data_IF_387461630026
#
_entry.id   IF_387461630026
#
_cell.length_a   1.000
_cell.length_b   1.000
_cell.length_c   1.000
_cell.angle_alpha   90.00
_cell.angle_beta   90.00
_cell.angle_gamma   90.00
#
_symmetry.space_group_name_H-M   'P 1'
#
loop_
_entity.id
_entity.type
_entity.pdbx_description
1 polymer ?
#
# COMPACT_ATOMS: atom_id res chain seq x y z
N UNK A 1 -21.37 -10.18 -18.72
CA UNK A 1 -20.54 -9.29 -18.81
C UNK A 1 -18.86 -9.36 -17.83
N UNK A 2 -18.02 -9.24 -18.98
CA UNK A 2 -16.58 -9.38 -17.89
C UNK A 2 -15.71 -7.63 -17.50
N UNK A 3 -15.75 -7.77 -16.11
CA UNK A 3 -15.76 -6.49 -15.58
C UNK A 3 -14.09 -6.14 -15.87
N UNK A 4 -13.71 -5.04 -16.58
CA UNK A 4 -12.31 -4.91 -16.82
C UNK A 4 -11.86 -3.92 -15.94
N UNK A 5 -10.80 -4.64 -14.36
CA UNK A 5 -10.25 -3.88 -13.13
C UNK A 5 -8.83 -3.19 -13.99
N UNK A 6 -9.14 -2.48 -13.12
CA UNK A 6 -7.53 -1.21 -13.04
C UNK A 6 -7.16 -1.58 -12.42
N UNK A 7 -5.61 -1.66 -11.77
CA UNK A 7 -4.71 -1.97 -10.71
C UNK A 7 -4.30 -0.42 -10.05
N UNK A 8 -4.32 -0.36 -9.26
CA UNK A 8 -3.46 0.20 -8.23
C UNK A 8 -2.53 -0.17 -7.47
N UNK A 9 -1.31 0.61 -7.29
CA UNK A 9 -0.44 -0.10 -6.86
C UNK A 9 0.63 1.06 -5.63
N UNK A 10 0.61 0.78 -4.08
CA UNK A 10 0.96 1.62 -2.96
C UNK A 10 1.69 0.71 -2.22
N UNK A 11 2.60 1.50 -1.86
CA UNK A 11 3.54 1.46 -0.61
C UNK A 11 3.28 2.00 0.49
N UNK A 12 2.81 2.25 1.89
CA UNK A 12 1.95 2.64 2.60
C UNK A 12 2.58 1.93 4.03
N UNK A 13 3.93 1.28 4.33
CA UNK A 13 4.75 0.27 5.56
C UNK A 13 4.39 -0.78 5.36
N UNK A 14 4.25 -1.83 6.34
CA UNK A 14 4.11 -3.13 6.51
C UNK A 14 2.46 -3.54 5.38
N UNK A 15 2.86 -4.46 4.67
CA UNK A 15 1.31 -4.52 3.56
C UNK A 15 0.48 -5.48 4.14
N UNK A 16 0.70 -6.54 5.20
CA UNK A 16 -0.33 -7.33 5.89
C UNK A 16 -1.45 -6.10 6.42
N UNK A 17 -0.90 -4.73 6.93
CA UNK A 17 -1.94 -3.43 7.17
C UNK A 17 -2.58 -2.83 5.88
N UNK A 18 -1.77 -2.50 4.85
CA UNK A 18 -2.19 -1.73 4.09
C UNK A 18 -3.38 -2.87 3.17
N UNK A 19 -2.91 -4.46 3.18
CA UNK A 19 -4.01 -5.15 2.15
C UNK A 19 -5.24 -5.36 3.40
N UNK A 20 -5.22 -5.45 4.75
CA UNK A 20 -6.26 -5.36 5.78
C UNK A 20 -7.32 -4.02 5.31
N UNK A 21 -6.82 -2.79 5.11
CA UNK A 21 -7.41 -1.71 4.77
C UNK A 21 -8.28 -1.94 3.36
N UNK A 22 -7.38 -2.34 2.60
CA UNK A 22 -7.82 -1.81 0.71
C UNK A 22 -8.59 -3.41 0.44
N UNK A 23 -8.74 -4.10 1.68
CA UNK A 23 -9.95 -5.03 1.11
C UNK A 23 -10.94 -5.22 1.25
N UNK A 24 -11.48 -4.26 2.67
CA UNK A 24 -12.45 -4.18 2.81
C UNK A 24 -13.23 -3.07 2.01
N UNK A 25 -12.77 -2.32 1.03
CA UNK A 25 -13.64 -1.61 0.09
C UNK A 25 -14.32 -1.97 -0.67
N UNK A 26 -15.10 -1.36 -0.76
CA UNK A 26 -16.29 -1.71 -1.91
C UNK A 26 -15.91 -1.38 -3.52
N UNK A 27 -15.25 -1.89 -4.35
CA UNK A 27 -15.04 -1.70 -5.42
C UNK A 27 -13.61 -2.76 -5.87
N UNK A 28 -13.02 -3.38 -4.76
CA UNK A 28 -11.70 -3.89 -4.85
C UNK A 28 -11.93 -5.28 -4.69
N UNK A 29 -11.51 -5.66 -5.74
CA UNK A 29 -11.57 -7.42 -6.01
C UNK A 29 -10.78 -8.12 -5.57
N UNK A 30 -9.68 -7.24 -5.12
CA UNK A 30 -8.44 -8.48 -5.14
C UNK A 30 -7.25 -7.25 -4.79
N UNK A 31 -6.68 -8.13 -3.47
CA UNK A 31 -5.47 -7.27 -3.18
C UNK A 31 -4.16 -8.31 -3.13
N UNK A 32 -2.97 -8.21 -3.36
CA UNK A 32 -1.94 -8.92 -3.36
C UNK A 32 -0.95 -8.17 -2.78
N UNK A 33 0.05 -8.71 -1.93
CA UNK A 33 0.92 -8.24 -1.34
C UNK A 33 2.37 -8.71 -2.12
N UNK A 34 3.28 -7.93 -2.42
CA UNK A 34 4.47 -7.74 -3.24
C UNK A 34 5.72 -7.13 -2.91
N UNK A 35 6.44 -7.17 -3.77
CA UNK A 35 7.93 -6.01 -3.19
C UNK A 35 7.77 -5.76 -4.98
N UNK A 36 8.60 -3.98 -4.99
CA UNK A 36 8.17 -3.13 -5.96
C UNK A 36 9.53 -2.15 -6.01
N UNK A 37 9.91 -1.63 -7.34
CA UNK A 37 10.82 -0.24 -6.94
C UNK A 37 12.29 -0.69 -7.02
N UNK A 38 12.70 -1.63 -6.58
CA UNK A 38 14.42 -2.20 -5.70
C UNK A 38 14.94 -2.83 -7.40
N UNK A 39 16.39 -3.26 -6.76
CA UNK A 39 17.42 -4.05 -8.33
C UNK A 39 17.24 -5.66 -7.89
N UNK A 40 16.70 -5.76 -6.61
CA UNK A 40 17.09 -7.73 -6.78
C UNK A 40 16.08 -8.16 -7.51
N UNK A 41 16.25 -9.47 -8.25
CA UNK A 41 15.01 -9.75 -8.83
C UNK A 41 14.59 -10.89 -8.11
N UNK A 42 13.40 -11.31 -8.13
CA UNK A 42 12.83 -12.19 -7.16
C UNK A 42 13.31 -12.50 -5.69
N UNK A 43 13.20 -11.21 -5.32
CA UNK A 43 13.82 -11.56 -3.76
C UNK A 43 12.45 -12.19 -2.67
N UNK A 44 13.63 -12.37 -2.22
CA UNK A 44 12.73 -13.60 -0.63
C UNK A 44 12.23 -11.91 0.74
N UNK A 45 11.25 -12.59 1.41
CA UNK A 45 11.25 -11.51 2.14
C UNK A 45 12.27 -11.39 3.38
N UNK A 46 12.84 -12.37 3.77
CA UNK A 46 14.15 -12.51 4.58
C UNK A 46 14.94 -11.20 3.89
N UNK A 47 15.27 -10.83 2.54
CA UNK A 47 15.93 -10.36 1.61
C UNK A 47 15.44 -9.08 1.82
N UNK A 48 14.25 -8.72 1.57
CA UNK A 48 13.53 -7.87 1.46
C UNK A 48 13.96 -6.90 3.54
N UNK A 49 13.58 -7.91 4.53
CA UNK A 49 13.84 -7.57 5.61
C UNK A 49 15.47 -6.84 5.79
N UNK A 50 16.40 -7.19 5.14
CA UNK A 50 17.32 -6.67 5.44
C UNK A 50 17.69 -5.29 5.14
N UNK A 51 16.62 -4.47 4.39
CA UNK A 51 16.76 -3.21 3.78
C UNK A 51 17.70 -3.18 2.60
N UNK A 52 18.04 -3.99 1.96
CA UNK A 52 19.24 -3.65 0.87
C UNK A 52 19.05 -3.76 -0.42
N UNK A 53 17.80 -4.27 -0.46
CA UNK A 53 17.03 -4.80 -2.06
C UNK A 53 16.83 -3.53 -3.00
N UNK A 54 15.82 -2.56 -1.97
CA UNK A 54 16.22 -0.99 -2.54
C UNK A 54 14.19 -1.54 -2.86
N UNK A 55 13.73 -2.70 -2.95
CA UNK A 55 12.17 -2.72 -2.76
C UNK A 55 11.45 -2.40 -1.62
N UNK A 56 9.96 -1.71 -1.87
CA UNK A 56 9.25 -1.71 -1.03
C UNK A 56 7.98 -2.66 -0.71
N UNK A 57 7.85 -3.05 0.45
CA UNK A 57 6.24 -3.51 0.37
C UNK A 57 5.69 -2.64 -0.21
N UNK A 58 4.31 -3.93 -1.20
CA UNK A 58 3.43 -3.15 -2.01
C UNK A 58 1.93 -4.05 -2.00
N UNK A 59 1.36 -2.93 -2.16
CA UNK A 59 -0.15 -3.76 -2.37
C UNK A 59 -0.92 -3.52 -3.80
N UNK A 60 -0.86 -4.36 -4.71
CA UNK A 60 -1.53 -4.23 -6.04
C UNK A 60 -3.04 -4.27 -5.70
N UNK A 61 -4.02 -3.67 -6.02
CA UNK A 61 -5.32 -3.19 -5.81
C UNK A 61 -5.56 -3.70 -7.15
N UNK A 62 -6.39 -4.35 -6.95
CA UNK A 62 -7.22 -4.65 -8.41
C UNK A 62 -9.13 -4.43 -8.22
N UNK A 63 -9.26 -2.98 -8.82
CA UNK A 63 -10.74 -2.31 -8.46
C UNK A 63 -11.30 -1.96 -9.88
N UNK A 64 -12.62 -2.13 -9.37
CA UNK A 64 -13.69 -1.54 -10.88
C UNK A 64 -13.51 0.09 -10.76
N UNK A 65 -13.04 0.39 -11.94
CA UNK A 65 -13.26 1.98 -11.44
C UNK A 65 -14.53 2.83 -11.58
N UNK A 66 -15.89 1.71 -12.07
CA UNK A 66 -17.23 1.85 -12.13
C UNK A 66 -17.59 2.09 -10.64
N UNK A 67 -17.07 1.42 -9.52
CA UNK A 67 -17.39 1.75 -8.36
C UNK A 67 -16.92 1.95 -7.30
N UNK A 68 -15.37 2.38 -7.16
CA UNK A 68 -14.76 3.06 -6.87
C UNK A 68 -13.41 3.72 -7.62
N UNK A 69 -13.24 5.09 -7.45
CA UNK A 69 -12.15 5.45 -8.28
C UNK A 69 -10.28 5.48 -8.01
N UNK A 70 -9.74 6.01 -8.72
CA UNK A 70 -8.75 5.86 -8.05
C UNK A 70 -8.34 7.42 -7.36
N UNK A 71 -9.10 8.05 -7.27
CA UNK A 71 -8.64 9.56 -5.99
C UNK A 71 -9.56 8.85 -5.20
N UNK A 72 -10.18 8.28 -5.13
CA UNK A 72 -11.08 7.38 -3.69
C UNK A 72 -9.89 6.53 -2.94
N UNK A 73 -9.01 5.69 -3.71
CA UNK A 73 -7.93 4.96 -3.39
C UNK A 73 -7.26 5.50 -2.30
N UNK A 74 -6.65 7.00 -3.32
CA UNK A 74 -5.54 7.48 -2.81
C UNK A 74 -5.70 8.32 -1.06
N UNK A 75 -7.56 8.64 -1.16
CA UNK A 75 -7.82 9.27 -0.06
C UNK A 75 -7.77 8.30 0.85
N UNK A 76 -8.14 6.94 0.62
CA UNK A 76 -7.55 5.87 1.59
C UNK A 76 -6.31 5.90 1.93
N UNK A 77 -5.20 5.88 1.47
CA UNK A 77 -4.13 5.48 1.28
C UNK A 77 -3.65 7.02 2.40
N UNK A 78 -3.93 8.16 1.87
CA UNK A 78 -3.38 9.26 3.09
C UNK A 78 -3.94 9.25 4.04
N UNK A 79 -5.64 7.99 4.38
CA UNK A 79 -5.80 7.97 5.69
C UNK A 79 -5.67 7.16 6.31
N UNK A 80 -4.50 6.19 5.78
CA UNK A 80 -4.57 4.87 5.97
C UNK A 80 -2.91 4.77 6.71
N UNK A 81 -2.12 5.63 6.75
CA UNK A 81 -0.98 5.63 7.03
C UNK A 81 -0.59 6.85 7.45
N UNK A 82 1.12 7.36 7.95
CA UNK A 82 1.55 8.75 8.05
C UNK A 82 2.43 8.85 7.06
N UNK A 83 2.50 9.62 5.85
CA UNK A 83 3.08 9.61 4.67
C UNK A 83 4.20 11.17 5.01
N UNK A 84 4.56 11.13 5.72
CA UNK A 84 5.69 12.19 6.26
C UNK A 84 6.87 11.37 6.98
N UNK A 85 6.58 10.66 7.30
CA UNK A 85 7.28 9.46 7.58
C UNK A 85 8.89 8.43 6.54
N UNK A 86 9.82 9.43 6.69
CA UNK A 86 10.55 9.07 5.14
C UNK A 86 11.35 7.26 5.70
N UNK A 87 11.37 6.35 4.96
CA UNK A 87 11.65 5.14 4.94
C UNK A 87 11.27 4.55 6.82
N UNK A 88 9.74 4.95 6.84
CA UNK A 88 9.17 4.15 7.87
C UNK A 88 8.01 4.04 7.84
N UNK A 89 7.24 3.33 8.91
CA UNK A 89 5.79 3.34 9.53
C UNK A 89 5.70 3.24 11.02
N UNK A 90 5.55 3.89 11.59
CA UNK A 90 5.47 3.78 13.13
C UNK A 90 6.53 2.85 13.13
N UNK A 91 6.35 2.00 14.11
CA UNK A 91 7.72 1.01 14.67
C UNK A 91 8.51 0.07 13.45
N UNK A 92 7.86 -0.13 12.65
CA UNK A 92 8.44 -0.69 11.15
C UNK A 92 9.51 0.55 10.37
N UNK A 93 11.25 0.29 10.58
CA UNK A 93 11.66 1.15 10.43
C UNK A 93 12.64 0.23 9.09
N UNK A 94 12.88 1.22 7.77
CA UNK A 94 13.57 0.68 6.39
C UNK A 94 12.79 1.51 5.42
N UNK A 95 13.83 1.26 4.48
CA UNK A 95 13.21 1.70 2.73
C UNK A 95 11.79 0.71 2.64
N UNK A 96 11.93 -0.35 2.99
CA UNK A 96 10.99 -1.72 2.31
C UNK A 96 9.34 -0.75 3.12
N UNK A 97 9.53 -0.09 4.17
CA UNK A 97 8.70 0.29 4.29
C UNK A 97 8.26 2.21 4.06
N UNK A 98 8.47 2.12 3.08
CA UNK A 98 8.35 3.43 2.69
C UNK A 98 7.14 3.81 2.28
N UNK A 99 6.78 4.91 2.52
CA UNK A 99 5.70 5.38 1.30
C UNK A 99 5.31 5.91 0.25
N UNK A 100 5.05 4.95 -0.83
CA UNK A 100 5.45 5.12 -2.47
C UNK A 100 3.64 4.98 -3.21
N UNK A 101 3.95 5.39 -4.36
CA UNK A 101 2.27 5.33 -5.11
C UNK A 101 3.84 4.92 -6.34
N UNK A 102 3.25 4.02 -7.36
CA UNK A 102 3.81 3.15 -8.45
C UNK A 102 2.85 3.36 -9.15
N UNK A 103 3.02 4.49 -10.08
CA UNK A 103 1.68 4.61 -11.49
C UNK A 103 1.75 3.70 -12.09
N UNK A 104 0.86 3.71 -12.92
CA UNK A 104 0.74 2.38 -14.35
C UNK A 104 0.33 3.50 -15.56
N UNK A 105 0.18 4.70 -15.54
CA UNK A 105 -0.06 5.28 -16.62
C UNK A 105 0.04 6.68 -15.96
N UNK A 106 -0.23 7.80 -17.30
CA UNK A 106 -0.50 9.14 -16.78
C UNK A 106 -1.66 9.75 -15.75
N UNK A 107 -2.45 9.30 -16.38
CA UNK A 107 -3.65 9.63 -15.41
C UNK A 107 -3.91 9.60 -13.95
N UNK A 108 -3.20 7.86 -13.82
CA UNK A 108 -2.82 7.89 -12.05
C UNK A 108 -1.59 8.69 -11.85
N UNK A 109 -0.52 9.23 -12.83
CA UNK A 109 0.66 10.05 -12.29
C UNK A 109 0.22 11.34 -11.56
N UNK A 110 -0.80 11.97 -12.60
CA UNK A 110 -1.37 13.18 -12.36
C UNK A 110 -2.07 13.30 -11.32
N UNK A 111 -2.98 12.20 -11.15
CA UNK A 111 -4.39 12.04 -10.21
C UNK A 111 -3.44 12.13 -8.55
N UNK A 112 -2.12 11.09 -8.59
CA UNK A 112 -1.23 11.12 -7.14
C UNK A 112 -0.90 12.32 -7.15
N UNK A 113 0.00 13.25 -8.10
CA UNK A 113 0.35 14.50 -7.81
C UNK A 113 -0.52 15.46 -7.07
N UNK A 114 -1.78 15.45 -7.77
CA UNK A 114 -2.45 16.32 -7.40
C UNK A 114 -3.61 15.88 -6.14
N UNK A 115 -3.14 14.86 -5.75
CA UNK A 115 -4.08 14.15 -4.38
C UNK A 115 -3.05 14.73 -3.30
N UNK A 116 -1.40 13.96 -3.52
CA UNK A 116 -0.64 14.35 -2.67
C UNK A 116 -0.19 16.42 -2.58
N UNK A 117 -0.19 17.28 -3.27
CA UNK A 117 -0.40 18.47 -2.85
C UNK A 117 -1.44 19.08 -2.25
N UNK A 118 -2.73 18.34 -2.59
CA UNK A 118 -4.20 18.54 -2.09
C UNK A 118 -3.92 18.73 -0.76
N UNK A 119 -3.90 17.54 -0.23
CA UNK A 119 -3.81 16.38 0.97
C UNK A 119 -2.56 17.31 1.99
N UNK A 120 -1.76 17.88 1.94
CA UNK A 120 0.08 18.30 2.71
C UNK A 120 -0.66 19.34 3.31
N UNK A 121 -2.07 20.33 2.92
CA UNK A 121 -2.71 20.66 3.95
C UNK A 121 -3.19 20.48 5.36
N UNK A 122 -3.46 19.30 5.43
CA UNK A 122 -3.79 18.36 6.65
C UNK A 122 -2.49 17.30 7.30
N UNK A 123 -1.09 17.84 6.86
CA UNK A 123 -0.12 17.33 7.57
C UNK A 123 0.41 18.46 7.56
N UNK A 124 1.29 18.55 9.47
CA UNK A 124 1.79 19.56 9.57
C UNK A 124 3.67 19.41 9.43
N UNK A 125 4.49 18.20 8.56
CA UNK A 125 5.28 18.16 7.99
C UNK A 125 5.10 17.76 6.77
N UNK A 126 5.89 17.96 5.49
CA UNK A 126 6.13 17.48 4.54
C UNK A 126 5.60 16.03 4.21
N UNK A 127 5.04 15.66 3.11
CA UNK A 127 4.75 14.43 2.64
C UNK A 127 5.56 14.15 1.91
N UNK A 128 6.65 12.53 1.98
CA UNK A 128 7.54 12.47 1.46
C UNK A 128 7.28 11.11 0.59
N UNK A 129 6.15 11.06 0.23
CA UNK A 129 5.13 9.55 -0.42
C UNK A 129 6.14 10.30 -1.64
N UNK A 130 6.60 9.00 -2.03
CA UNK A 130 7.70 8.90 -3.77
C UNK A 130 6.45 8.55 -4.84
N UNK A 131 6.19 8.90 -5.75
CA UNK A 131 5.06 9.22 -6.84
C UNK A 131 6.36 8.51 -8.37
N UNK A 132 6.59 7.46 -8.44
CA UNK A 132 7.41 6.84 -9.34
C UNK A 132 6.58 5.45 -10.29
N UNK A 133 7.45 5.42 -11.79
CA UNK A 133 6.27 4.39 -12.43
C UNK A 133 6.83 3.00 -12.17
N UNK A 134 5.12 2.32 -12.07
CA UNK A 134 5.48 1.10 -11.81
C UNK A 134 6.68 -0.01 -12.43
N UNK A 135 7.29 -0.77 -11.62
CA UNK A 135 8.66 -1.56 -12.08
C UNK A 135 7.60 -2.83 -12.35
N UNK A 136 8.59 -3.82 -12.21
CA UNK A 136 8.38 -5.32 -11.91
C UNK A 136 7.90 -5.45 -10.53
N UNK A 137 6.78 -6.13 -10.73
CA UNK A 137 6.07 -6.80 -9.75
C UNK A 137 6.43 -8.14 -9.10
N UNK A 138 6.94 -8.56 -8.09
CA UNK A 138 7.44 -9.54 -7.85
C UNK A 138 6.03 -10.35 -6.21
N UNK A 139 5.64 -11.02 -6.42
CA UNK A 139 4.27 -11.48 -5.32
C UNK A 139 5.09 -11.71 -4.64
N UNK A 140 4.80 -11.65 -3.35
CA UNK A 140 5.19 -11.98 -2.00
C UNK A 140 4.76 -13.44 -1.87
N UNK A 141 5.21 -14.18 -1.05
CA UNK A 141 4.58 -15.32 -0.23
C UNK A 141 3.46 -15.47 -0.55
N UNK A 142 3.10 -16.81 -0.38
CA UNK A 142 1.63 -17.00 0.14
C UNK A 142 1.25 -17.03 1.23
N UNK A 143 2.19 -17.02 2.23
CA UNK A 143 1.90 -16.94 3.95
C UNK A 143 1.76 -15.26 4.08
N UNK A 144 2.34 -14.54 3.04
CA UNK A 144 1.67 -13.25 3.41
C UNK A 144 0.03 -12.56 2.80
N UNK A 145 -0.05 -13.27 1.85
CA UNK A 145 -1.58 -13.17 1.16
C UNK A 145 -2.40 -13.31 2.17
N UNK A 146 -3.37 -11.94 2.32
CA UNK A 146 -4.64 -12.86 2.99
C UNK A 146 -4.26 -12.43 4.64
N UNK A 147 -3.04 -12.21 5.08
CA UNK A 147 -2.38 -12.69 6.25
C UNK A 147 -3.27 -11.59 7.46
N UNK A 148 -4.05 -11.19 7.81
CA UNK A 148 -4.94 -10.30 8.82
C UNK A 148 -6.07 -11.26 8.39
N UNK A 149 -6.75 -11.57 7.66
CA UNK A 149 -8.13 -12.34 7.53
C UNK A 149 -7.79 -13.86 7.96
N UNK A 150 -6.55 -14.42 7.14
CA UNK A 150 -6.59 -16.06 7.89
C UNK A 150 -5.50 -16.17 9.32
N UNK A 151 -5.25 -14.59 9.51
CA UNK A 151 -4.44 -15.05 10.88
C UNK A 151 -5.04 -13.50 11.60
N UNK A 152 -6.25 -13.05 11.97
CA UNK A 152 -6.63 -12.36 12.92
C UNK A 152 -6.33 -12.39 14.60
N UNK A 153 -6.28 -13.24 15.05
CA UNK A 153 -5.54 -13.64 16.34
C UNK A 153 -3.79 -13.74 16.84
N UNK A 154 -3.23 -13.50 15.59
CA UNK A 154 -2.01 -13.09 15.30
C UNK A 154 -1.01 -11.74 16.40
N UNK A 155 -0.82 -11.63 17.07
CA UNK A 155 -0.04 -10.75 18.04
C UNK A 155 0.15 -9.15 17.24
N UNK A 156 0.49 -9.02 16.36
CA UNK A 156 0.69 -8.24 15.04
C UNK A 156 -0.89 -7.56 14.66
N UNK A 157 -1.66 -8.13 14.11
CA UNK A 157 -2.66 -8.16 13.83
C UNK A 157 -3.90 -7.69 14.67
N UNK A 158 -3.82 -8.17 15.79
CA UNK A 158 -4.32 -7.52 17.50
C UNK A 158 -3.61 -6.44 17.45
N UNK A 159 -2.66 -5.89 18.04
CA UNK A 159 -1.78 -4.83 18.49
C UNK A 159 -1.77 -3.81 17.95
N UNK A 160 -1.84 -4.04 15.82
CA UNK A 160 -1.26 -2.92 15.35
C UNK A 160 -2.39 -2.86 13.79
N UNK A 161 -3.25 -3.94 13.60
CA UNK A 161 -3.82 -4.04 12.04
C UNK A 161 -5.53 -3.74 13.05
N UNK A 162 -5.83 -4.42 13.62
CA UNK A 162 -7.16 -4.21 14.13
C UNK A 162 -7.38 -2.88 15.05
N UNK A 163 -6.52 -2.24 15.55
CA UNK A 163 -6.96 -1.00 16.26
C UNK A 163 -6.99 0.08 14.73
N UNK A 164 -6.22 -0.25 13.93
CA UNK A 164 -6.29 0.85 12.78
C UNK A 164 -7.14 0.86 11.65
N UNK A 165 -7.65 -0.49 11.53
CA UNK A 165 -9.27 -0.70 11.10
C UNK A 165 -10.49 -0.09 12.14
N UNK A 166 -10.24 -0.24 13.19
CA UNK A 166 -11.34 0.38 13.77
C UNK A 166 -11.30 2.22 13.81
N UNK A 167 -10.10 2.26 14.08
CA UNK A 167 -9.84 3.88 13.73
C UNK A 167 -10.17 4.63 12.58
N UNK A 168 -10.13 3.52 11.21
CA UNK A 168 -10.70 4.26 9.72
C UNK A 168 -12.32 3.73 10.00
N UNK A 169 -13.07 3.04 10.53
CA UNK A 169 -14.12 2.35 10.66
C UNK A 169 -14.96 1.37 9.92
N UNK A 170 -13.52 0.62 9.15
CA UNK A 170 -13.62 -0.48 8.23
C UNK A 170 -14.42 -1.62 9.23
N UNK A 171 -14.14 -1.99 10.74
CA UNK A 171 -14.56 -2.52 11.44
C UNK A 171 -15.17 -2.28 12.48
#
# INVERSE_FOLDING_TARGET
>A
MNTILSIATFGAGCFWCVEAVFEQLDGVHAVESGYMGGAVQDPTYREICSGTTGHAEITQIHYDPKIVSYETLLDWLWRSHDPTTLNRQGADIGTQYRSAIFYHNEVQRKAAEASKAAVQKDFTAPIVTEITAASIYYPAEDYHQDYYRLNPNAPYCQIVIRPKLEKLALE
#
